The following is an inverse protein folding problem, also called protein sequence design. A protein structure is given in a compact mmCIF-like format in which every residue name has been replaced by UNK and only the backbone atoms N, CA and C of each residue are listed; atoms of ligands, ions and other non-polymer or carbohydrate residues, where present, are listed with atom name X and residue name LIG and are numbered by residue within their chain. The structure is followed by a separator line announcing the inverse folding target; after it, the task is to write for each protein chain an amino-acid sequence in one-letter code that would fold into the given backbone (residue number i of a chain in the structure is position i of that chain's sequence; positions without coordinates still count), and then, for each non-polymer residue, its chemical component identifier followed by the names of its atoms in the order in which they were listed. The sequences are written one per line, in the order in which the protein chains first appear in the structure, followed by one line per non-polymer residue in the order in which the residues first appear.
data_IF_162299070322
#
_entry.id   IF_162299070322
#
_cell.length_a   1.000
_cell.length_b   1.000
_cell.length_c   1.000
_cell.angle_alpha   90.00
_cell.angle_beta   90.00
_cell.angle_gamma   90.00
#
_symmetry.space_group_name_H-M   'P 1'
#
loop_
_entity.id
_entity.type
_entity.pdbx_description
1 polymer ?
#
# COMPACT_ATOMS: atom_id res chain seq x y z
N UNK A 1 -64.63 -36.71 -19.70
CA UNK A 1 -64.56 -36.74 -17.88
C UNK A 1 -62.71 -36.52 -18.02
N UNK A 2 -62.41 -35.77 -17.90
CA UNK A 2 -60.62 -35.45 -18.24
C UNK A 2 -60.18 -33.75 -18.30
N UNK A 3 -59.98 -33.26 -17.53
CA UNK A 3 -59.04 -32.10 -17.44
C UNK A 3 -58.98 -32.14 -16.10
N UNK A 4 -57.70 -32.32 -14.69
CA UNK A 4 -57.10 -31.98 -13.68
C UNK A 4 -56.27 -31.25 -14.21
N UNK A 5 -56.85 -29.98 -13.81
CA UNK A 5 -56.27 -28.67 -13.73
C UNK A 5 -54.98 -28.37 -12.41
N UNK A 6 -54.07 -28.71 -12.80
CA UNK A 6 -52.32 -28.50 -12.55
C UNK A 6 -53.04 -26.98 -12.13
N UNK A 7 -52.89 -26.60 -10.48
CA UNK A 7 -53.00 -25.29 -10.27
C UNK A 7 -51.28 -24.88 -10.11
N UNK A 8 -51.73 -23.50 -11.04
CA UNK A 8 -50.37 -22.26 -10.95
C UNK A 8 -50.13 -21.95 -9.99
N UNK A 9 -48.78 -22.12 -9.48
CA UNK A 9 -48.67 -21.90 -8.25
C UNK A 9 -47.16 -21.08 -7.94
N UNK A 10 -47.34 -19.79 -8.00
CA UNK A 10 -46.15 -18.91 -8.03
C UNK A 10 -45.16 -18.84 -9.04
N UNK A 11 -45.29 -17.84 -9.93
CA UNK A 11 -44.58 -16.97 -10.84
C UNK A 11 -43.14 -16.92 -9.70
N UNK A 12 -42.50 -17.49 -10.39
CA UNK A 12 -40.72 -17.41 -10.08
C UNK A 12 -40.68 -16.31 -10.53
N UNK A 13 -40.39 -14.85 -9.84
CA UNK A 13 -39.69 -13.83 -10.24
C UNK A 13 -38.34 -14.21 -10.49
N UNK A 14 -38.05 -14.07 -12.12
CA UNK A 14 -36.94 -14.52 -12.91
C UNK A 14 -35.94 -13.97 -12.61
N UNK A 15 -35.33 -14.46 -11.21
CA UNK A 15 -34.04 -14.48 -10.43
C UNK A 15 -33.03 -15.38 -11.10
N UNK A 16 -31.96 -14.51 -11.49
CA UNK A 16 -30.61 -15.36 -11.87
C UNK A 16 -30.89 -17.05 -10.75
N UNK A 17 -30.40 -17.72 -11.68
CA UNK A 17 -30.18 -19.55 -10.76
C UNK A 17 -28.74 -19.43 -9.77
N UNK A 18 -28.12 -18.03 -9.79
CA UNK A 18 -26.87 -17.54 -9.42
C UNK A 18 -27.61 -16.37 -7.98
N UNK A 19 -28.51 -16.12 -7.94
CA UNK A 19 -28.74 -15.23 -6.75
C UNK A 19 -29.06 -15.99 -5.40
N UNK A 20 -28.89 -14.97 -4.43
CA UNK A 20 -29.09 -15.91 -3.02
C UNK A 20 -30.47 -15.68 -2.70
N UNK A 21 -31.02 -14.76 -3.40
CA UNK A 21 -32.71 -15.41 -3.32
C UNK A 21 -33.46 -16.46 -4.13
N UNK A 22 -33.23 -16.50 -4.95
CA UNK A 22 -33.45 -18.37 -5.63
C UNK A 22 -32.88 -19.15 -5.30
N UNK A 23 -31.44 -19.35 -4.42
CA UNK A 23 -31.21 -20.74 -3.60
C UNK A 23 -31.94 -20.71 -2.11
N UNK A 24 -32.27 -19.86 -1.69
CA UNK A 24 -33.12 -19.51 -0.62
C UNK A 24 -34.34 -20.19 -0.86
N UNK A 25 -34.90 -19.32 -1.88
CA UNK A 25 -36.43 -20.36 -2.26
C UNK A 25 -36.47 -22.09 -2.22
N UNK A 26 -35.22 -21.90 -3.47
CA UNK A 26 -34.74 -23.64 -3.56
C UNK A 26 -34.61 -24.19 -2.33
N UNK A 27 -34.17 -23.79 -1.04
CA UNK A 27 -33.54 -24.56 0.02
C UNK A 27 -35.18 -24.71 1.06
N UNK A 28 -36.07 -23.49 0.41
CA UNK A 28 -37.56 -23.38 1.25
C UNK A 28 -38.47 -24.96 1.05
N UNK A 29 -38.19 -24.91 -0.57
CA UNK A 29 -39.01 -25.83 -1.16
C UNK A 29 -38.67 -26.73 -1.04
N UNK A 30 -37.53 -27.16 -1.00
CA UNK A 30 -37.27 -28.95 -0.59
C UNK A 30 -37.28 -29.10 0.94
N UNK A 31 -37.04 -27.66 2.11
CA UNK A 31 -37.59 -28.24 3.58
C UNK A 31 -38.95 -28.27 3.39
N UNK A 32 -39.69 -28.02 2.74
CA UNK A 32 -41.92 -28.28 2.81
C UNK A 32 -42.07 -29.70 2.25
N UNK A 33 -40.66 -30.20 0.92
CA UNK A 33 -40.85 -31.81 0.48
C UNK A 33 -40.78 -32.97 1.72
N UNK A 34 -39.35 -31.90 2.29
CA UNK A 34 -39.01 -33.11 3.64
C UNK A 34 -39.28 -33.12 5.03
N UNK A 35 -40.29 -32.36 4.93
CA UNK A 35 -40.65 -32.01 6.32
C UNK A 35 -40.01 -31.82 7.32
N UNK A 36 -38.83 -30.58 6.80
CA UNK A 36 -37.92 -30.02 8.08
C UNK A 36 -38.43 -29.71 9.02
N UNK A 37 -38.28 -29.59 10.39
CA UNK A 37 -38.48 -28.85 11.59
C UNK A 37 -38.61 -27.59 11.44
N UNK A 38 -39.56 -26.62 11.99
CA UNK A 38 -39.52 -25.38 11.93
C UNK A 38 -38.19 -24.82 12.65
N UNK A 39 -37.52 -25.18 14.16
CA UNK A 39 -36.28 -25.14 15.26
C UNK A 39 -35.53 -25.25 13.95
N UNK A 40 -35.29 -25.85 13.33
CA UNK A 40 -33.98 -26.47 12.38
C UNK A 40 -34.03 -25.35 11.38
N UNK A 41 -35.09 -24.74 10.27
CA UNK A 41 -35.21 -24.10 9.96
C UNK A 41 -34.80 -23.08 10.23
N UNK A 42 -35.29 -22.57 11.06
CA UNK A 42 -34.52 -20.84 11.54
C UNK A 42 -33.06 -20.85 12.34
N UNK A 43 -32.85 -21.70 12.86
CA UNK A 43 -31.58 -22.38 13.62
C UNK A 43 -30.44 -22.42 11.90
N UNK A 44 -30.99 -23.14 10.34
CA UNK A 44 -30.30 -22.52 9.41
C UNK A 44 -30.03 -21.32 9.02
N UNK A 45 -31.24 -20.87 8.82
CA UNK A 45 -31.62 -19.56 8.71
C UNK A 45 -30.57 -18.20 9.06
N UNK A 46 -30.65 -18.20 10.70
CA UNK A 46 -29.47 -17.86 11.34
C UNK A 46 -27.99 -18.16 11.01
N UNK A 47 -27.69 -19.78 10.62
CA UNK A 47 -26.71 -19.82 10.65
C UNK A 47 -26.18 -18.99 8.95
N UNK A 48 -27.06 -19.29 7.99
CA UNK A 48 -26.58 -18.60 7.08
C UNK A 48 -26.43 -16.76 6.71
N UNK A 49 -27.09 -16.48 7.28
CA UNK A 49 -26.90 -15.04 7.92
C UNK A 49 -25.77 -14.67 8.72
N UNK A 50 -24.96 -15.54 9.38
CA UNK A 50 -24.11 -14.91 10.32
C UNK A 50 -22.89 -15.41 9.20
N UNK A 51 -23.04 -16.58 8.41
CA UNK A 51 -21.75 -16.70 7.45
C UNK A 51 -21.75 -15.72 6.41
N UNK A 52 -22.91 -14.97 6.07
CA UNK A 52 -22.99 -13.99 4.94
C UNK A 52 -22.44 -13.13 5.85
N UNK A 53 -22.76 -12.24 6.76
CA UNK A 53 -22.07 -11.36 7.45
C UNK A 53 -20.19 -11.41 7.80
N UNK A 54 -20.19 -13.01 8.06
CA UNK A 54 -18.56 -12.70 8.24
C UNK A 54 -17.94 -12.90 7.27
N UNK A 55 -18.25 -13.31 5.88
CA UNK A 55 -17.58 -12.84 4.64
C UNK A 55 -17.67 -11.69 4.69
N UNK A 56 -18.83 -10.51 4.30
CA UNK A 56 -18.62 -9.09 4.71
C UNK A 56 -17.38 -8.56 5.60
N UNK A 57 -17.75 -8.95 6.68
CA UNK A 57 -16.54 -8.51 7.80
C UNK A 57 -15.31 -8.96 7.23
N UNK A 58 -15.57 -9.99 7.08
CA UNK A 58 -13.77 -10.42 6.30
C UNK A 58 -13.20 -9.28 5.37
N UNK A 59 -13.74 -9.11 4.47
CA UNK A 59 -14.16 -8.16 3.24
C UNK A 59 -13.72 -7.23 3.39
N UNK A 60 -14.52 -6.26 4.60
CA UNK A 60 -14.58 -4.76 4.56
C UNK A 60 -12.86 -4.66 5.61
N UNK A 61 -12.92 -5.83 6.65
CA UNK A 61 -11.52 -6.00 7.22
C UNK A 61 -9.72 -5.32 6.47
N UNK A 62 -9.99 -6.84 5.48
CA UNK A 62 -9.42 -6.43 4.34
C UNK A 62 -8.73 -5.44 3.45
N UNK A 63 -10.04 -4.45 2.97
CA UNK A 63 -10.11 -3.52 2.65
C UNK A 63 -9.22 -2.27 3.67
N UNK A 64 -10.08 -2.49 4.65
CA UNK A 64 -9.66 -1.27 5.59
C UNK A 64 -8.18 -1.50 6.49
N UNK A 65 -7.56 -3.07 6.47
CA UNK A 65 -5.87 -2.69 6.61
C UNK A 65 -5.57 -2.50 5.43
N UNK A 66 -5.46 -2.59 4.48
CA UNK A 66 -5.16 -2.18 2.62
C UNK A 66 -4.98 -0.80 2.77
N UNK A 67 -6.58 0.15 3.20
CA UNK A 67 -6.29 1.61 3.22
C UNK A 67 -5.43 2.11 4.45
N UNK A 68 -5.14 1.32 5.39
CA UNK A 68 -4.30 1.90 6.63
C UNK A 68 -3.00 1.95 6.40
N UNK A 69 -2.81 0.57 5.49
CA UNK A 69 -1.35 0.13 5.06
C UNK A 69 -0.92 2.38 4.11
N UNK A 70 -1.59 1.91 3.15
CA UNK A 70 -1.59 3.13 1.48
C UNK A 70 -1.59 4.24 2.36
N UNK A 71 -2.68 4.29 3.67
CA UNK A 71 -2.09 5.93 4.76
C UNK A 71 -0.65 6.21 5.18
N UNK A 72 -0.60 5.06 5.91
CA UNK A 72 0.72 4.87 6.56
C UNK A 72 2.39 5.02 5.52
N UNK A 73 1.90 4.57 4.06
CA UNK A 73 3.43 4.62 2.99
C UNK A 73 3.06 5.75 2.53
N UNK A 74 1.74 6.60 3.08
CA UNK A 74 2.08 8.23 2.11
C UNK A 74 2.30 9.04 3.17
N UNK A 75 2.48 8.73 4.34
CA UNK A 75 2.71 9.77 5.67
C UNK A 75 4.28 9.29 5.77
N UNK A 76 4.72 8.18 5.64
CA UNK A 76 6.33 8.09 5.22
C UNK A 76 6.58 8.74 4.32
N UNK A 77 6.40 8.24 3.16
CA UNK A 77 6.87 8.99 2.11
C UNK A 77 6.52 10.80 1.87
N UNK A 78 5.97 11.30 2.47
CA UNK A 78 6.45 12.86 3.05
C UNK A 78 6.83 13.04 3.94
N UNK A 79 7.10 12.40 4.63
CA UNK A 79 7.86 12.75 5.72
C UNK A 79 9.47 12.34 5.42
N UNK A 80 9.61 11.59 4.41
CA UNK A 80 10.75 11.58 3.94
C UNK A 80 11.22 12.34 3.27
N UNK A 81 10.37 13.14 2.26
CA UNK A 81 10.64 13.54 0.97
C UNK A 81 10.67 15.07 1.82
N UNK A 82 10.21 15.33 3.18
CA UNK A 82 10.68 16.95 3.58
C UNK A 82 11.66 16.99 4.40
N UNK A 83 12.02 15.44 4.62
CA UNK A 83 13.65 14.94 5.27
C UNK A 83 14.39 15.08 4.17
N UNK A 84 14.20 14.82 3.26
CA UNK A 84 15.50 15.34 1.96
C UNK A 84 15.53 16.59 1.44
N UNK A 85 14.09 17.58 1.22
CA UNK A 85 14.26 18.55 1.26
C UNK A 85 15.25 19.64 2.24
N UNK A 86 14.60 19.39 3.16
CA UNK A 86 15.67 19.98 4.19
C UNK A 86 17.53 19.61 4.32
N UNK A 87 17.76 18.80 4.12
CA UNK A 87 19.00 17.51 4.16
C UNK A 87 19.70 18.42 2.98
N UNK A 88 19.05 18.69 1.64
CA UNK A 88 19.48 19.21 0.22
C UNK A 88 19.71 20.73 0.66
N UNK A 89 19.11 21.51 1.72
CA UNK A 89 18.74 22.85 1.60
C UNK A 89 18.00 23.41 0.73
N UNK A 90 16.86 22.32 0.35
CA UNK A 90 16.12 22.56 -0.94
C UNK A 90 14.80 23.89 -0.06
N UNK A 91 13.96 24.48 -0.95
CA UNK A 91 12.97 25.41 -0.17
C UNK A 91 11.70 24.98 -0.78
N UNK A 92 11.76 24.29 -1.84
CA UNK A 92 10.11 23.44 -2.43
C UNK A 92 10.78 22.67 -3.85
N UNK A 93 9.87 21.81 -4.06
CA UNK A 93 10.26 21.18 -5.27
C UNK A 93 9.24 21.83 -6.34
N UNK A 94 9.64 21.68 -7.66
CA UNK A 94 8.87 21.90 -8.76
C UNK A 94 7.69 20.50 -8.88
N UNK A 95 6.52 20.89 -9.03
CA UNK A 95 5.57 20.18 -9.13
C UNK A 95 4.71 18.86 -7.53
N UNK A 96 5.07 19.84 -6.68
CA UNK A 96 4.55 19.56 -5.55
C UNK A 96 3.34 20.13 -5.35
N UNK A 97 1.70 19.62 -5.10
CA UNK A 97 1.24 20.39 -4.90
C UNK A 97 0.90 20.59 -3.55
N UNK A 98 0.73 21.81 -3.09
CA UNK A 98 0.71 22.63 -1.78
C UNK A 98 -0.45 21.24 -0.57
N UNK A 99 -1.44 20.83 -1.30
CA UNK A 99 -2.13 19.88 -0.61
C UNK A 99 -2.52 18.64 -2.12
N UNK A 100 -1.95 17.29 -1.49
CA UNK A 100 -1.89 16.34 -2.66
C UNK A 100 -3.78 16.26 -2.65
N UNK A 101 -4.42 16.14 -3.43
CA UNK A 101 -5.55 16.15 -3.95
C UNK A 101 -5.72 14.87 -4.24
N UNK A 102 -7.20 13.57 -4.05
CA UNK A 102 -7.80 12.72 -4.82
C UNK A 102 -7.38 11.54 -4.13
N UNK A 103 -7.59 10.42 -4.59
CA UNK A 103 -7.29 9.18 -3.28
C UNK A 103 -5.75 8.60 -3.53
N UNK A 104 -5.87 8.52 -2.25
CA UNK A 104 -4.73 7.31 -1.99
C UNK A 104 -3.42 6.94 -2.66
N UNK A 105 -3.89 6.41 -3.81
CA UNK A 105 -3.49 5.94 -4.84
C UNK A 105 -2.74 7.38 -5.82
N UNK A 106 -3.49 7.95 -5.56
CA UNK A 106 -3.16 9.45 -7.10
C UNK A 106 -2.05 10.18 -6.17
N UNK A 107 -1.89 10.18 -4.84
CA UNK A 107 -1.20 10.98 -4.02
C UNK A 107 0.16 10.03 -4.15
N UNK A 108 0.10 8.97 -3.88
CA UNK A 108 1.17 7.98 -3.62
C UNK A 108 1.80 8.08 -5.18
N UNK A 109 1.09 8.09 -6.23
CA UNK A 109 1.66 8.24 -7.35
C UNK A 109 2.81 9.30 -8.02
N UNK A 110 1.85 10.50 -6.70
CA UNK A 110 2.40 11.86 -7.03
C UNK A 110 3.83 11.95 -6.30
N UNK A 111 3.71 11.47 -5.11
CA UNK A 111 4.94 11.13 -4.46
C UNK A 111 6.19 10.60 -4.93
N UNK A 112 5.85 9.65 -5.09
CA UNK A 112 6.73 8.41 -5.43
C UNK A 112 8.30 8.76 -6.29
N UNK A 113 7.59 9.54 -7.89
CA UNK A 113 8.75 10.09 -8.27
C UNK A 113 9.38 11.41 -7.90
N UNK A 114 8.45 12.31 -6.96
CA UNK A 114 9.05 13.28 -6.50
C UNK A 114 10.16 12.54 -5.71
N UNK A 115 9.96 11.96 -4.81
CA UNK A 115 11.00 11.58 -4.20
C UNK A 115 12.29 10.50 -4.64
N UNK A 116 12.59 9.78 -5.69
CA UNK A 116 13.19 9.26 -6.28
C UNK A 116 13.87 10.01 -6.63
N UNK A 117 13.86 11.82 -7.67
CA UNK A 117 14.23 12.43 -8.05
C UNK A 117 15.19 13.62 -7.22
N UNK A 118 14.67 13.56 -5.52
CA UNK A 118 15.37 13.98 -4.30
C UNK A 118 16.19 13.27 -3.81
N UNK A 119 16.34 11.60 -3.89
CA UNK A 119 17.33 10.82 -3.33
C UNK A 119 18.22 10.85 -4.53
N UNK A 120 18.01 11.01 -5.86
CA UNK A 120 18.91 11.11 -6.92
C UNK A 120 19.76 12.41 -6.78
N UNK A 121 19.07 13.44 -6.68
CA UNK A 121 20.05 14.78 -6.54
C UNK A 121 20.91 14.56 -4.96
N UNK A 122 20.39 13.94 -3.78
CA UNK A 122 21.05 13.92 -2.58
C UNK A 122 22.38 12.80 -3.36
N UNK A 123 22.09 11.92 -4.04
CA UNK A 123 23.47 11.12 -4.39
C UNK A 123 24.41 11.40 -4.95
N UNK A 124 23.72 12.39 -5.94
CA UNK A 124 24.67 13.53 -7.20
C UNK A 124 25.83 13.96 -5.87
N UNK A 125 25.17 15.07 -5.18
CA UNK A 125 25.76 15.49 -4.34
C UNK A 125 27.06 15.10 -3.35
N UNK A 126 26.32 13.82 -2.77
CA UNK A 126 27.54 13.18 -2.14
C UNK A 126 28.82 12.28 -3.35
N UNK A 127 28.43 12.21 -4.44
CA UNK A 127 29.31 11.90 -4.98
C UNK A 127 30.47 13.11 -5.63
N UNK A 128 29.78 14.32 -6.02
CA UNK A 128 30.55 15.42 -5.39
C UNK A 128 31.65 16.07 -4.75
N UNK A 129 30.48 15.80 -3.50
CA UNK A 129 31.40 15.75 -2.36
C UNK A 129 32.81 14.64 -2.25
N UNK A 130 32.55 13.56 -2.50
CA UNK A 130 33.82 12.51 -2.72
C UNK A 130 34.46 13.13 -3.74
N UNK A 131 34.47 13.59 -4.85
CA UNK A 131 35.25 13.72 -5.45
C UNK A 131 36.13 15.38 -5.27
N UNK A 132 35.49 16.24 -4.48
CA UNK A 132 36.48 16.93 -3.50
C UNK A 132 37.20 16.80 -2.87
N UNK A 133 36.75 16.02 -1.95
CA UNK A 133 37.25 15.89 -1.08
C UNK A 133 39.18 14.69 -1.39
N UNK A 134 38.83 13.82 -2.45
CA UNK A 134 39.98 13.26 -2.98
C UNK A 134 40.92 14.01 -3.56
N UNK A 135 40.26 15.07 -4.55
CA UNK A 135 41.31 16.60 -4.71
C UNK A 135 41.93 16.64 -3.93
N UNK A 136 41.29 17.28 -2.29
CA UNK A 136 41.85 17.99 -0.92
C UNK A 136 43.23 16.73 -0.88
N UNK A 137 42.47 16.35 -1.01
CA UNK A 137 43.55 14.94 0.01
C UNK A 137 44.90 15.26 -1.06
N UNK A 138 44.63 15.29 -2.53
CA UNK A 138 45.79 15.05 -3.62
C UNK A 138 46.89 16.28 -3.06
N UNK A 139 46.15 17.24 -3.48
CA UNK A 139 46.97 18.03 -3.20
C UNK A 139 47.22 18.62 -1.84
N UNK A 140 46.60 18.33 -0.80
CA UNK A 140 47.42 18.11 0.61
C UNK A 140 48.84 16.85 0.67
N UNK A 141 48.70 15.97 -0.20
CA UNK A 141 50.10 15.22 -0.46
C UNK A 141 50.82 15.72 -1.47
N UNK A 142 50.67 16.55 -1.82
CA UNK A 142 51.31 17.53 -2.92
C UNK A 142 52.08 18.25 -2.36
N UNK A 143 51.59 19.23 -1.34
CA UNK A 143 51.93 20.03 -0.35
C UNK A 143 53.29 19.93 0.69
N UNK A 144 52.69 18.51 1.07
CA UNK A 144 53.68 18.15 2.11
C UNK A 144 55.45 16.88 1.65
N UNK A 145 55.21 16.97 0.06
CA UNK A 145 56.09 16.45 -0.42
C UNK A 145 56.03 15.07 -0.19
N UNK A 146 54.93 14.32 -0.19
CA UNK A 146 54.99 12.83 -0.43
C UNK A 146 54.47 12.28 -1.63
N UNK A 147 55.19 11.20 -1.99
CA UNK A 147 55.06 10.91 -3.71
C UNK A 147 53.14 10.66 -3.80
N UNK A 148 52.67 10.56 -5.16
CA UNK A 148 51.54 9.78 -5.40
C UNK A 148 51.44 8.53 -5.29
N UNK A 149 51.04 8.35 -3.82
CA UNK A 149 50.41 6.65 -3.41
C UNK A 149 49.17 6.76 -4.58
N UNK A 150 49.45 6.23 -5.60
CA UNK A 150 48.00 5.15 -6.23
C UNK A 150 47.66 4.64 -5.18
N UNK A 151 46.18 4.49 -4.85
CA UNK A 151 44.72 3.92 -5.25
C UNK A 151 44.88 3.40 -3.48
N UNK A 152 45.98 3.04 -2.60
CA UNK A 152 45.37 2.33 -1.70
C UNK A 152 45.38 3.21 -0.36
N UNK A 153 44.49 2.91 0.41
CA UNK A 153 43.56 3.39 1.85
C UNK A 153 44.97 3.31 2.70
N UNK A 154 44.93 4.34 3.87
CA UNK A 154 45.51 4.22 4.93
C UNK A 154 44.18 5.40 5.68
N UNK A 155 43.45 5.01 6.64
CA UNK A 155 42.25 5.84 7.18
C UNK A 155 42.99 6.61 8.48
N UNK A 156 44.26 6.29 9.26
CA UNK A 156 44.58 6.57 10.02
C UNK A 156 45.53 8.06 10.81
N UNK A 157 45.26 8.91 10.02
CA UNK A 157 45.63 10.46 9.83
C UNK A 157 44.91 11.49 10.48
N UNK A 158 43.64 11.03 10.22
CA UNK A 158 42.89 12.26 10.60
C UNK A 158 42.33 12.79 12.28
N UNK A 159 43.10 11.84 13.21
CA UNK A 159 42.43 11.52 14.52
C UNK A 159 43.71 12.25 15.45
N UNK A 160 44.39 13.28 14.28
CA UNK A 160 46.00 13.91 15.42
C UNK A 160 46.07 15.41 15.51
N UNK A 161 44.43 15.42 14.69
CA UNK A 161 45.03 17.37 13.94
C UNK A 161 43.78 18.08 14.78
N UNK A 162 42.82 17.71 15.94
CA UNK A 162 42.21 18.10 16.58
C UNK A 162 42.11 18.32 17.97
N UNK A 163 43.66 17.51 18.68
CA UNK A 163 44.14 17.61 19.81
C UNK A 163 45.12 18.78 19.86
N UNK A 164 44.83 20.06 19.85
CA UNK A 164 45.79 21.15 20.53
C UNK A 164 44.89 22.34 21.09
#
# INVERSE_FOLDING_TARGET
MGSYQIPIKIRASVLPESSCGYLLQELKLIWDEVGQDQIERERLLLDLEQECLDVYRRKVDSENISRAHMRQLLADSEAEFTHLLVSLGERSFPGRPEKMAGTLKEQLDVITPALREMQKKKQQRLNELRDVQVQIRRISAEIEGLPESDGSVSTCLWTSLTSR
#
